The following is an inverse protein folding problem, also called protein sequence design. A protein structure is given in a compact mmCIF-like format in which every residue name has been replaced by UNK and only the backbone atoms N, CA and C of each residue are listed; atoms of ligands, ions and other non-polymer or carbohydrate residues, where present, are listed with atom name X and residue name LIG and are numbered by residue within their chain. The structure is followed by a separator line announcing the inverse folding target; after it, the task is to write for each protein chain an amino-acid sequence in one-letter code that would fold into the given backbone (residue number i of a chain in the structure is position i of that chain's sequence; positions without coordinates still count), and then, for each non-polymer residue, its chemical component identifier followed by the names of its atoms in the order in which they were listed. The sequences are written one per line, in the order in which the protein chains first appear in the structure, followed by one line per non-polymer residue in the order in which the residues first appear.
data_IF_254711097475
#
_entry.id   IF_254711097475
#
_cell.length_a   1.000
_cell.length_b   1.000
_cell.length_c   1.000
_cell.angle_alpha   90.00
_cell.angle_beta   90.00
_cell.angle_gamma   90.00
#
_symmetry.space_group_name_H-M   'P 1'
#
loop_
_entity.id
_entity.type
_entity.pdbx_description
1 polymer ?
#
# COMPACT_ATOMS: atom_id res chain seq x y z
N UNK A 1 -21.11 -26.37 14.38
CA UNK A 1 -19.71 -25.19 14.54
C UNK A 1 -20.85 -24.03 14.32
N UNK A 2 -21.55 -24.10 12.57
CA UNK A 2 -22.51 -23.21 12.21
C UNK A 2 -23.71 -22.78 12.22
N UNK A 3 -24.45 -24.01 13.39
CA UNK A 3 -25.71 -24.23 12.99
C UNK A 3 -26.49 -25.03 12.06
N UNK A 4 -25.65 -24.99 11.16
CA UNK A 4 -26.24 -25.97 10.50
C UNK A 4 -25.31 -26.65 9.46
N UNK A 5 -25.70 -27.75 8.88
CA UNK A 5 -25.09 -28.91 8.16
C UNK A 5 -24.78 -28.06 6.54
N UNK A 6 -23.54 -28.77 5.65
CA UNK A 6 -23.58 -28.31 4.18
C UNK A 6 -24.75 -28.57 3.40
N UNK A 7 -25.25 -27.98 2.76
CA UNK A 7 -26.21 -28.16 1.64
C UNK A 7 -27.46 -27.98 2.47
N UNK A 8 -27.64 -27.55 3.62
CA UNK A 8 -28.86 -27.74 4.34
C UNK A 8 -29.61 -26.19 3.80
N UNK A 9 -29.64 -25.75 2.93
CA UNK A 9 -30.21 -24.25 2.88
C UNK A 9 -30.24 -22.98 4.06
N UNK A 10 -29.68 -23.76 4.71
CA UNK A 10 -29.30 -22.54 5.50
C UNK A 10 -28.50 -21.33 6.24
N UNK A 11 -28.08 -20.25 6.41
CA UNK A 11 -27.36 -19.59 6.04
C UNK A 11 -26.32 -19.60 7.27
N UNK A 12 -24.91 -20.26 7.00
CA UNK A 12 -23.94 -20.34 8.00
C UNK A 12 -23.95 -19.33 9.21
N UNK A 13 -24.15 -19.39 10.60
CA UNK A 13 -23.69 -18.45 11.23
C UNK A 13 -22.87 -19.26 12.55
N UNK A 14 -21.41 -18.68 12.79
CA UNK A 14 -20.84 -19.06 13.99
C UNK A 14 -21.24 -18.94 15.07
N UNK A 15 -21.34 -19.94 15.53
CA UNK A 15 -22.01 -19.94 17.28
C UNK A 15 -20.67 -19.39 18.02
N UNK A 16 -21.38 -18.98 19.18
CA UNK A 16 -20.12 -17.79 19.80
C UNK A 16 -19.54 -18.69 20.93
N UNK A 17 -20.24 -20.05 20.92
CA UNK A 17 -19.19 -20.82 22.47
C UNK A 17 -18.46 -21.65 21.46
N UNK A 18 -18.11 -21.96 20.29
CA UNK A 18 -17.08 -22.01 19.60
C UNK A 18 -15.57 -21.91 20.04
N UNK A 19 -15.14 -20.11 19.29
CA UNK A 19 -14.29 -19.94 19.51
C UNK A 19 -13.41 -20.15 20.97
N UNK A 20 -12.02 -20.81 20.56
CA UNK A 20 -11.05 -20.81 21.75
C UNK A 20 -11.52 -22.57 22.30
N UNK A 21 -12.47 -23.34 21.70
CA UNK A 21 -12.52 -24.72 22.79
C UNK A 21 -11.92 -25.47 22.30
N UNK A 22 -11.34 -26.80 22.96
CA UNK A 22 -10.75 -27.54 22.57
C UNK A 22 -11.26 -28.54 21.52
N UNK A 23 -10.58 -29.63 19.90
CA UNK A 23 -11.16 -30.46 19.45
C UNK A 23 -11.98 -31.44 20.31
N UNK A 24 -11.27 -31.87 21.16
CA UNK A 24 -12.19 -32.37 22.01
C UNK A 24 -13.43 -32.26 22.56
N UNK A 25 -13.67 -30.96 22.75
CA UNK A 25 -15.41 -30.02 23.13
C UNK A 25 -15.96 -30.27 22.03
N UNK A 26 -15.44 -29.99 21.11
CA UNK A 26 -16.62 -29.81 19.66
C UNK A 26 -17.08 -31.10 19.23
N UNK A 27 -15.89 -32.30 18.98
CA UNK A 27 -15.85 -33.46 18.53
C UNK A 27 -17.06 -33.95 19.09
N UNK A 28 -17.15 -33.42 20.98
CA UNK A 28 -18.45 -34.04 21.43
C UNK A 28 -19.64 -33.54 21.67
N UNK A 29 -19.26 -32.37 21.14
CA UNK A 29 -20.65 -31.00 20.95
C UNK A 29 -21.25 -31.58 19.59
N UNK A 30 -20.97 -32.36 18.88
CA UNK A 30 -20.68 -32.52 17.21
C UNK A 30 -21.88 -34.02 17.36
N UNK A 31 -21.01 -35.09 18.39
CA UNK A 31 -21.52 -36.00 18.54
C UNK A 31 -20.83 -37.43 18.38
N UNK A 32 -19.50 -37.12 18.55
CA UNK A 32 -18.60 -37.81 18.19
C UNK A 32 -17.38 -38.11 19.58
N UNK A 33 -16.16 -38.55 19.01
CA UNK A 33 -15.65 -38.55 19.76
C UNK A 33 -14.00 -38.65 18.96
N UNK A 34 -12.76 -38.69 19.47
CA UNK A 34 -11.53 -38.26 19.05
C UNK A 34 -10.53 -38.67 19.98
N UNK A 35 -9.65 -39.47 19.71
CA UNK A 35 -8.03 -39.22 20.94
C UNK A 35 -8.10 -38.30 21.74
N UNK A 36 -7.45 -38.49 23.18
CA UNK A 36 -7.32 -37.60 24.13
C UNK A 36 -6.04 -36.75 23.75
N UNK A 37 -4.87 -36.85 23.06
CA UNK A 37 -4.28 -35.84 22.48
C UNK A 37 -3.98 -35.39 20.81
N UNK A 38 -5.20 -35.47 20.20
CA UNK A 38 -5.59 -35.19 18.92
C UNK A 38 -5.43 -33.42 19.17
N UNK A 39 -5.24 -32.71 18.35
CA UNK A 39 -4.81 -31.24 18.76
C UNK A 39 -5.43 -30.40 17.47
N UNK A 40 -5.68 -31.09 16.28
CA UNK A 40 -6.52 -30.34 15.58
C UNK A 40 -7.45 -31.34 14.72
N UNK A 41 -9.12 -30.75 14.25
CA UNK A 41 -9.87 -31.59 13.35
C UNK A 41 -9.58 -30.71 12.10
N UNK A 42 -9.07 -31.96 10.93
CA UNK A 42 -9.13 -31.83 9.42
C UNK A 42 -10.64 -32.41 9.08
N UNK A 43 -11.13 -31.24 8.50
CA UNK A 43 -12.31 -31.81 7.75
C UNK A 43 -12.25 -31.73 6.25
N UNK A 44 -12.36 -32.54 5.17
CA UNK A 44 -12.16 -32.54 3.99
C UNK A 44 -13.84 -31.96 3.46
N UNK A 45 -13.40 -31.09 2.79
CA UNK A 45 -14.36 -30.28 1.95
C UNK A 45 -14.29 -29.90 0.83
N UNK A 46 -15.89 -30.15 0.01
CA UNK A 46 -16.04 -29.87 -1.67
C UNK A 46 -15.62 -28.61 -2.22
N UNK A 47 -16.04 -27.31 -1.73
CA UNK A 47 -15.69 -26.05 -2.53
C UNK A 47 -15.74 -25.07 -1.07
N UNK A 48 -15.98 -24.02 -1.74
CA UNK A 48 -14.91 -22.78 -0.83
C UNK A 48 -16.52 -21.86 -1.24
N UNK A 49 -17.28 -21.22 0.09
CA UNK A 49 -18.18 -20.60 0.62
C UNK A 49 -19.08 -21.49 1.48
N UNK A 50 -20.64 -20.68 1.82
CA UNK A 50 -21.46 -20.86 2.29
C UNK A 50 -22.08 -21.98 2.55
N UNK A 51 -22.05 -22.73 1.53
CA UNK A 51 -23.22 -23.88 1.27
C UNK A 51 -21.66 -25.19 1.82
N UNK A 52 -20.75 -24.52 2.31
CA UNK A 52 -19.21 -25.49 3.21
C UNK A 52 -18.86 -24.70 4.44
N UNK A 53 -19.37 -24.45 5.35
CA UNK A 53 -19.77 -23.49 6.46
C UNK A 53 -18.29 -24.40 6.82
N UNK A 54 -17.22 -25.20 7.12
CA UNK A 54 -16.29 -25.39 7.71
C UNK A 54 -15.49 -24.49 6.68
N UNK A 55 -15.17 -24.03 5.62
CA UNK A 55 -14.50 -23.47 4.83
C UNK A 55 -14.47 -21.54 5.49
N UNK A 56 -15.10 -21.67 5.75
CA UNK A 56 -15.41 -20.04 6.73
C UNK A 56 -14.55 -19.82 8.30
N UNK A 57 -14.45 -18.85 8.67
CA UNK A 57 -13.88 -18.37 9.47
C UNK A 57 -14.35 -19.62 10.40
N UNK A 58 -13.66 -19.74 11.72
CA UNK A 58 -13.52 -20.92 12.76
C UNK A 58 -13.38 -20.35 14.30
N UNK A 59 -12.23 -19.71 14.22
CA UNK A 59 -11.68 -19.15 15.61
C UNK A 59 -11.22 -20.78 16.52
N UNK A 60 -11.60 -21.40 16.06
CA UNK A 60 -11.50 -22.86 16.63
C UNK A 60 -9.88 -24.09 16.29
N UNK A 61 -9.48 -24.94 17.14
CA UNK A 61 -8.98 -25.77 15.82
C UNK A 61 -9.39 -26.86 15.53
N UNK A 62 -10.19 -26.61 14.13
CA UNK A 62 -10.48 -27.25 12.64
C UNK A 62 -10.07 -26.36 11.70
N UNK A 63 -9.63 -27.14 10.75
CA UNK A 63 -9.20 -27.32 9.55
C UNK A 63 -9.97 -27.85 8.38
N UNK A 64 -10.49 -26.66 7.58
CA UNK A 64 -10.87 -27.01 5.77
C UNK A 64 -9.50 -27.56 5.25
N UNK A 65 -9.92 -28.64 4.54
CA UNK A 65 -9.07 -29.78 3.96
C UNK A 65 -9.66 -29.63 2.33
N UNK A 66 -8.91 -28.67 1.39
CA UNK A 66 -9.65 -28.76 -0.14
C UNK A 66 -8.49 -29.22 -1.10
N UNK A 67 -8.86 -30.09 -1.85
CA UNK A 67 -7.84 -30.38 -2.69
C UNK A 67 -7.92 -29.44 -4.52
N UNK A 68 -6.95 -28.84 -4.52
CA UNK A 68 -6.87 -28.03 -5.74
C UNK A 68 -6.52 -29.23 -7.46
N UNK A 69 -6.89 -29.42 -8.40
CA UNK A 69 -6.92 -30.09 -9.09
C UNK A 69 -5.30 -29.49 -9.99
N UNK A 70 -4.97 -28.07 -10.15
CA UNK A 70 -3.93 -27.44 -10.56
C UNK A 70 -3.46 -26.24 -9.11
N UNK A 71 -2.69 -25.36 -10.16
CA UNK A 71 -2.00 -24.21 -9.56
C UNK A 71 -2.96 -22.96 -9.15
N UNK A 72 -3.81 -22.94 -10.59
CA UNK A 72 -4.71 -22.02 -10.75
C UNK A 72 -6.31 -22.13 -9.62
N UNK A 73 -6.75 -23.47 -10.62
CA UNK A 73 -8.23 -23.21 -9.10
C UNK A 73 -7.58 -23.64 -7.74
N UNK A 74 -5.59 -23.68 -7.16
CA UNK A 74 -5.61 -23.62 -5.98
C UNK A 74 -5.45 -22.15 -5.50
N UNK A 75 -5.36 -20.90 -6.88
CA UNK A 75 -5.01 -19.80 -6.45
C UNK A 75 -6.67 -19.27 -6.05
N UNK A 76 -7.92 -19.53 -7.21
CA UNK A 76 -9.12 -19.23 -7.26
C UNK A 76 -9.74 -19.89 -6.11
N UNK A 77 -9.47 -20.95 -5.09
CA UNK A 77 -10.25 -21.16 -4.00
C UNK A 77 -9.89 -20.26 -2.77
N UNK A 78 -8.18 -20.31 -3.08
CA UNK A 78 -7.54 -19.12 -2.52
C UNK A 78 -8.10 -17.24 -2.22
N UNK A 79 -8.42 -16.96 -3.38
CA UNK A 79 -9.18 -15.84 -3.67
C UNK A 79 -10.84 -15.77 -3.13
N UNK A 80 -11.15 -16.95 -3.38
CA UNK A 80 -12.63 -17.02 -3.08
C UNK A 80 -12.92 -17.15 -1.46
N UNK A 81 -11.96 -17.57 -0.85
CA UNK A 81 -12.00 -17.70 0.93
C UNK A 81 -11.80 -16.43 1.63
N UNK A 82 -10.68 -15.63 0.65
CA UNK A 82 -9.83 -14.21 1.10
C UNK A 82 -11.47 -13.40 1.01
N UNK A 83 -12.58 -13.78 0.48
CA UNK A 83 -13.88 -12.74 0.10
C UNK A 83 -14.10 -12.27 1.50
N UNK A 84 -14.30 -13.13 2.56
CA UNK A 84 -14.78 -13.29 3.82
C UNK A 84 -13.61 -12.53 4.82
N UNK A 85 -12.60 -12.76 4.40
CA UNK A 85 -11.30 -12.19 5.36
C UNK A 85 -10.03 -11.21 3.90
N UNK A 86 -10.70 -10.39 3.80
CA UNK A 86 -10.38 -9.53 2.63
C UNK A 86 -9.71 -8.57 3.30
N UNK A 87 -8.03 -8.34 2.61
CA UNK A 87 -6.92 -7.40 3.13
C UNK A 87 -6.52 -8.48 4.57
N UNK A 88 -6.73 -9.48 4.79
CA UNK A 88 -5.97 -9.94 6.57
C UNK A 88 -4.60 -10.55 5.76
N UNK A 89 -5.11 -12.03 5.81
CA UNK A 89 -3.88 -12.51 5.68
C UNK A 89 -3.91 -14.00 4.74
N UNK A 90 -2.96 -14.41 3.92
CA UNK A 90 -2.64 -15.36 3.42
C UNK A 90 -1.10 -16.03 3.34
N UNK A 91 -1.37 -17.48 3.60
CA UNK A 91 0.01 -17.78 3.19
C UNK A 91 0.08 -19.68 2.55
N UNK A 92 1.50 -19.18 1.76
CA UNK A 92 1.82 -20.12 1.05
C UNK A 92 2.93 -21.03 1.66
N UNK A 93 3.08 -21.97 1.13
CA UNK A 93 4.01 -23.38 1.81
C UNK A 93 4.76 -23.72 0.52
N UNK A 94 5.98 -23.28 0.11
CA UNK A 94 6.84 -23.56 -1.21
C UNK A 94 8.27 -23.07 -1.33
N UNK A 95 9.08 -23.71 -1.88
CA UNK A 95 10.38 -23.10 -1.99
C UNK A 95 10.52 -22.47 -3.70
N UNK A 96 9.29 -22.62 -4.42
CA UNK A 96 9.43 -21.66 -5.75
C UNK A 96 9.20 -19.96 -5.12
N UNK A 97 10.30 -19.26 -5.66
CA UNK A 97 10.08 -18.20 -5.35
C UNK A 97 9.38 -17.35 -6.25
N UNK A 98 8.85 -17.57 -7.50
CA UNK A 98 8.04 -17.52 -8.97
C UNK A 98 7.24 -17.09 -8.59
N UNK A 99 6.60 -18.43 -7.90
CA UNK A 99 5.33 -19.17 -7.26
C UNK A 99 4.88 -18.20 -5.98
N UNK A 100 5.81 -17.94 -4.88
CA UNK A 100 5.17 -16.97 -3.96
C UNK A 100 4.74 -15.48 -4.27
N UNK A 101 5.43 -14.82 -6.00
CA UNK A 101 5.72 -13.91 -6.04
C UNK A 101 4.15 -13.95 -6.43
N UNK A 102 4.35 -14.52 -7.84
CA UNK A 102 2.89 -14.65 -8.01
C UNK A 102 1.70 -15.03 -7.57
N UNK A 103 1.53 -15.72 -6.26
CA UNK A 103 0.28 -15.61 -5.02
C UNK A 103 0.35 -13.87 -4.80
N UNK A 104 1.56 -13.70 -4.21
CA UNK A 104 1.27 -12.03 -3.58
C UNK A 104 1.05 -10.91 -4.16
N UNK A 105 1.36 -11.66 -5.71
CA UNK A 105 0.60 -10.55 -6.40
C UNK A 105 -1.10 -10.87 -6.82
N UNK A 106 -1.78 -11.81 -6.76
CA UNK A 106 -2.86 -12.54 -7.14
C UNK A 106 -3.47 -12.08 -5.83
N UNK A 107 -3.47 -12.93 -4.70
CA UNK A 107 -4.12 -12.65 -3.31
C UNK A 107 -4.53 -11.31 -2.98
N UNK A 108 -5.63 -11.01 -2.61
CA UNK A 108 -6.54 -9.70 -2.23
C UNK A 108 -5.96 -9.96 0.08
N UNK A 109 -4.32 -9.98 0.11
CA UNK A 109 -4.53 -9.73 1.48
C UNK A 109 -3.28 -8.79 1.44
N UNK A 110 -3.32 -7.99 2.31
CA UNK A 110 -2.20 -7.17 2.64
C UNK A 110 -0.77 -7.97 3.33
N UNK A 111 -0.99 -9.22 4.07
CA UNK A 111 0.04 -10.14 4.53
C UNK A 111 0.09 -11.33 3.71
N UNK A 112 1.28 -11.32 3.59
CA UNK A 112 1.57 -12.77 2.14
C UNK A 112 2.82 -13.40 3.28
N UNK A 113 2.20 -14.23 3.74
CA UNK A 113 3.36 -15.27 4.72
C UNK A 113 3.65 -16.41 3.94
N UNK A 114 5.11 -16.28 3.89
CA UNK A 114 5.86 -17.32 3.18
C UNK A 114 6.55 -18.31 4.06
N UNK A 115 6.24 -19.96 3.84
CA UNK A 115 6.72 -21.06 4.77
C UNK A 115 7.15 -20.56 6.20
N UNK A 116 6.33 -20.16 6.83
CA UNK A 116 5.99 -19.14 8.56
C UNK A 116 4.48 -20.13 8.87
N UNK A 117 4.68 -20.24 10.19
CA UNK A 117 3.12 -20.45 11.22
C UNK A 117 2.48 -19.07 10.79
N UNK A 118 1.00 -18.99 9.96
CA UNK A 118 0.62 -17.75 9.75
C UNK A 118 -0.11 -16.99 11.00
N UNK A 119 -0.68 -17.53 11.62
CA UNK A 119 -0.69 -16.62 13.05
C UNK A 119 0.47 -16.17 13.38
N UNK A 120 1.56 -16.70 13.73
CA UNK A 120 2.67 -15.74 14.13
C UNK A 120 3.43 -14.94 13.02
N UNK A 121 3.30 -15.46 11.95
CA UNK A 121 4.28 -14.70 10.89
C UNK A 121 3.01 -13.27 10.70
N UNK A 122 1.72 -13.36 10.65
CA UNK A 122 1.16 -11.99 10.51
C UNK A 122 1.23 -10.91 12.00
N UNK A 123 1.37 -11.99 13.13
CA UNK A 123 1.53 -10.02 13.92
C UNK A 123 2.64 -10.08 13.72
N UNK A 124 4.43 -10.74 13.54
CA UNK A 124 5.42 -9.86 13.07
C UNK A 124 6.39 -10.33 14.18
N UNK A 125 7.65 -9.69 13.60
CA UNK A 125 8.76 -9.67 13.73
C UNK A 125 8.98 -11.00 14.57
N UNK A 126 8.21 -11.83 15.25
CA UNK A 126 8.85 -13.62 15.41
C UNK A 126 9.74 -14.51 14.73
N UNK A 127 9.36 -14.29 13.12
CA UNK A 127 9.69 -14.83 12.05
C UNK A 127 9.72 -14.31 10.79
N UNK A 128 9.72 -13.00 10.78
CA UNK A 128 9.59 -11.75 10.11
C UNK A 128 9.89 -10.54 9.88
N UNK A 129 10.49 -9.46 9.53
CA UNK A 129 10.40 -8.13 9.40
C UNK A 129 9.12 -6.88 9.63
N UNK A 130 8.16 -8.00 9.55
CA UNK A 130 6.55 -6.87 9.58
C UNK A 130 6.86 -7.01 10.91
N UNK A 131 6.45 -5.11 11.34
CA UNK A 131 6.08 -4.16 12.57
C UNK A 131 5.29 -5.40 13.48
N UNK A 132 5.95 -5.47 14.40
CA UNK A 132 5.01 -6.44 15.17
C UNK A 132 3.75 -5.60 15.97
N UNK A 133 2.42 -6.42 15.76
CA UNK A 133 0.99 -6.06 16.55
C UNK A 133 -0.16 -6.72 16.56
N UNK A 134 -1.15 -6.72 17.35
CA UNK A 134 -2.38 -7.28 17.21
C UNK A 134 -3.11 -6.52 16.95
N UNK A 135 -3.17 -5.14 16.22
CA UNK A 135 -4.52 -4.88 15.58
C UNK A 135 -3.65 -4.74 14.03
N UNK A 136 -3.78 -5.96 13.12
CA UNK A 136 -3.69 -5.70 11.66
C UNK A 136 -4.67 -4.87 10.54
N UNK A 137 -4.40 -3.91 10.14
CA UNK A 137 -5.11 -3.17 9.04
C UNK A 137 -5.23 -4.16 8.00
N UNK A 138 -6.73 -4.21 7.60
CA UNK A 138 -6.83 -5.01 6.20
C UNK A 138 -7.00 -4.43 4.86
N UNK A 139 -6.70 -2.78 5.03
CA UNK A 139 -6.37 -1.76 4.03
C UNK A 139 -7.97 -1.83 3.07
N UNK A 140 -7.76 -1.33 2.30
CA UNK A 140 -9.30 -0.48 1.63
C UNK A 140 -9.63 -2.23 1.17
N UNK A 141 -9.25 -3.14 0.81
CA UNK A 141 -9.41 -4.56 0.89
C UNK A 141 -10.57 -4.66 1.58
N UNK A 142 -10.79 -4.45 3.03
CA UNK A 142 -11.06 -4.62 4.05
C UNK A 142 -11.85 -3.67 4.57
N UNK A 143 -11.98 -2.37 4.31
CA UNK A 143 -12.45 -0.76 4.39
C UNK A 143 -11.76 -0.36 5.45
N UNK A 144 -10.99 -0.79 5.90
CA UNK A 144 -9.97 0.11 6.06
C UNK A 144 -8.66 1.52 6.39
N UNK A 145 -8.46 2.49 6.68
CA UNK A 145 -7.53 3.24 5.96
C UNK A 145 -5.72 2.96 6.15
N UNK A 146 -5.45 1.28 6.96
CA UNK A 146 -4.18 0.94 7.03
C UNK A 146 -4.54 -0.20 6.69
N UNK A 147 -3.01 -1.04 5.55
CA UNK A 147 -3.33 -2.33 5.34
C UNK A 147 -1.66 -2.63 6.36
N UNK A 148 -1.22 -1.94 6.79
CA UNK A 148 -0.25 -2.62 7.62
C UNK A 148 -0.45 -2.79 8.95
N UNK A 149 0.29 -3.50 9.81
CA UNK A 149 0.33 -4.09 11.34
C UNK A 149 0.23 -2.34 12.08
N UNK A 150 -0.71 -1.83 12.63
CA UNK A 150 -0.92 -1.11 13.52
C UNK A 150 0.15 -0.57 14.53
N UNK A 151 0.78 0.57 14.15
CA UNK A 151 1.82 1.24 15.44
C UNK A 151 2.21 2.16 15.84
N UNK A 152 2.96 2.49 16.79
CA UNK A 152 2.28 4.12 17.48
C UNK A 152 2.29 4.97 16.46
N UNK A 153 2.98 5.06 15.18
CA UNK A 153 3.28 6.38 14.19
C UNK A 153 1.95 6.55 13.66
N UNK A 154 0.64 5.14 13.80
CA UNK A 154 -0.88 5.93 13.35
C UNK A 154 -1.41 6.29 14.55
N UNK A 155 -0.76 6.14 15.65
CA UNK A 155 -1.68 7.04 16.76
C UNK A 155 -1.44 8.39 17.18
N UNK A 156 -0.17 9.02 16.28
CA UNK A 156 0.13 10.37 16.90
C UNK A 156 -0.24 11.38 15.57
N UNK A 157 -0.78 12.65 15.84
CA UNK A 157 -0.60 13.51 14.91
C UNK A 157 0.75 14.70 14.36
N UNK A 158 1.23 14.49 13.13
CA UNK A 158 2.86 15.25 13.33
C UNK A 158 2.44 16.32 12.21
N UNK A 159 2.49 17.41 13.16
CA UNK A 159 2.27 19.14 12.88
C UNK A 159 3.69 19.20 11.76
N UNK A 160 3.60 20.04 10.21
CA UNK A 160 4.54 20.05 9.44
C UNK A 160 4.12 22.12 9.52
N UNK A 161 5.47 22.74 9.81
CA UNK A 161 5.22 24.15 9.31
C UNK A 161 6.09 24.52 8.20
N UNK A 162 5.55 24.80 7.55
CA UNK A 162 6.39 24.79 5.83
C UNK A 162 5.73 26.28 5.82
N UNK A 163 7.35 26.92 5.65
CA UNK A 163 7.38 28.27 5.36
C UNK A 163 7.24 28.59 3.36
N UNK A 164 6.94 29.94 3.40
CA UNK A 164 6.18 29.69 2.17
C UNK A 164 8.40 30.39 1.22
N UNK A 165 8.97 29.29 0.53
CA UNK A 165 9.88 29.57 -0.38
C UNK A 165 9.67 30.39 -1.54
N UNK A 166 10.42 31.76 -1.75
CA UNK A 166 10.27 32.23 -2.96
C UNK A 166 10.94 31.65 -4.54
N UNK A 167 10.68 31.26 -5.58
CA UNK A 167 11.01 30.36 -6.90
C UNK A 167 11.79 31.55 -6.85
N UNK A 168 13.39 30.62 -7.32
CA UNK A 168 14.32 31.43 -7.73
C UNK A 168 13.88 32.04 -9.20
N UNK A 169 14.07 33.57 -9.14
CA UNK A 169 13.90 34.32 -10.06
C UNK A 169 14.87 34.53 -10.92
N UNK A 170 14.79 33.68 -12.32
CA UNK A 170 15.96 33.90 -13.48
C UNK A 170 16.16 35.38 -14.18
N UNK A 171 16.61 36.54 -13.16
CA UNK A 171 17.10 37.56 -13.76
C UNK A 171 18.74 37.36 -15.17
N UNK A 172 17.74 37.28 -15.96
CA UNK A 172 18.80 37.09 -16.96
C UNK A 172 19.66 38.23 -17.41
N UNK A 173 21.08 39.00 -16.70
CA UNK A 173 21.26 40.29 -17.23
C UNK A 173 21.99 39.88 -18.72
N UNK A 174 21.99 40.87 -19.28
CA UNK A 174 22.12 40.56 -21.37
C UNK A 174 23.40 39.98 -21.05
N UNK A 175 24.09 39.65 -22.07
CA UNK A 175 25.50 39.46 -22.05
C UNK A 175 26.22 40.71 -22.05
N UNK A 176 26.38 41.87 -22.50
CA UNK A 176 26.91 42.60 -22.70
C UNK A 176 25.92 44.20 -21.66
N UNK A 177 26.50 44.21 -20.46
CA UNK A 177 25.89 45.56 -19.94
C UNK A 177 26.96 46.77 -19.46
N UNK A 178 26.88 47.70 -20.36
CA UNK A 178 28.11 49.23 -19.93
C UNK A 178 27.15 49.78 -19.49
N UNK A 179 27.87 50.56 -18.31
CA UNK A 179 27.42 51.23 -17.05
C UNK A 179 28.36 52.21 -16.67
N UNK A 180 29.36 52.67 -16.94
CA UNK A 180 30.45 53.56 -16.52
C UNK A 180 30.29 54.97 -17.50
N UNK A 181 30.83 55.77 -16.98
CA UNK A 181 31.00 56.56 -17.92
C UNK A 181 31.68 56.66 -19.25
N UNK A 182 31.35 57.09 -20.22
CA UNK A 182 31.73 56.87 -21.86
C UNK A 182 31.21 55.52 -22.45
N UNK A 183 30.53 54.37 -21.56
CA UNK A 183 29.90 53.36 -22.08
C UNK A 183 29.39 53.94 -23.76
N UNK A 184 29.05 54.40 -23.53
CA UNK A 184 28.53 55.08 -25.53
C UNK A 184 29.63 54.80 -26.44
N UNK A 185 30.88 55.25 -25.89
CA UNK A 185 31.80 55.25 -27.20
C UNK A 185 31.53 53.81 -27.49
N UNK A 186 31.32 52.53 -26.88
CA UNK A 186 31.45 51.29 -27.34
C UNK A 186 30.18 51.25 -28.35
N UNK A 187 28.95 52.07 -28.23
CA UNK A 187 28.16 52.07 -30.23
C UNK A 187 28.58 52.35 -31.00
N UNK A 188 29.91 52.93 -31.50
CA UNK A 188 30.73 53.26 -32.12
C UNK A 188 31.67 52.10 -33.02
N UNK A 189 32.15 51.45 -31.72
CA UNK A 189 33.30 50.20 -31.74
C UNK A 189 32.42 48.83 -32.27
N UNK A 190 31.01 48.59 -32.05
CA UNK A 190 30.25 47.83 -32.34
C UNK A 190 30.22 47.50 -33.73
N UNK A 191 30.91 46.32 -34.50
CA UNK A 191 30.63 45.94 -35.82
C UNK A 191 29.17 45.31 -36.34
N UNK A 192 28.75 45.70 -37.29
CA UNK A 192 27.51 45.50 -37.82
C UNK A 192 26.42 45.71 -37.35
N UNK A 193 26.28 46.97 -35.96
CA UNK A 193 24.96 47.53 -36.24
C UNK A 193 24.68 48.34 -37.88
N UNK A 194 22.85 48.42 -37.55
CA UNK A 194 22.73 49.08 -38.26
C UNK A 194 21.67 50.46 -37.77
N UNK A 195 20.47 49.48 -36.51
CA UNK A 195 20.00 50.55 -35.71
C UNK A 195 19.99 50.03 -33.81
N UNK A 196 20.09 51.32 -33.85
CA UNK A 196 20.33 51.62 -32.48
C UNK A 196 18.56 52.28 -31.49
N UNK A 197 18.00 52.00 -30.73
CA UNK A 197 17.30 52.47 -29.85
C UNK A 197 17.45 52.86 -28.32
N UNK A 198 17.64 54.44 -28.11
CA UNK A 198 17.82 55.53 -27.22
C UNK A 198 16.43 54.67 -26.20
N UNK A 199 16.71 54.31 -24.84
CA UNK A 199 15.27 54.44 -24.39
C UNK A 199 15.81 55.67 -23.40
N UNK A 200 15.13 56.76 -23.22
CA UNK A 200 15.40 57.64 -21.93
C UNK A 200 14.37 58.74 -21.35
N UNK A 201 14.01 59.61 -20.42
CA UNK A 201 13.34 59.99 -19.87
C UNK A 201 13.27 60.93 -20.79
N UNK A 202 12.32 62.27 -20.73
CA UNK A 202 12.43 63.49 -21.45
C UNK A 202 13.23 64.49 -20.98
N UNK A 203 13.61 64.21 -19.77
CA UNK A 203 14.57 65.13 -18.82
C UNK A 203 15.66 64.95 -19.93
N UNK A 204 15.97 63.48 -19.99
CA UNK A 204 17.61 63.60 -20.12
C UNK A 204 17.62 63.96 -21.99
N UNK A 205 16.54 63.90 -22.75
CA UNK A 205 16.34 64.23 -24.15
C UNK A 205 16.87 66.09 -23.90
N UNK A 206 15.88 66.51 -23.38
CA UNK A 206 15.98 68.59 -22.74
C UNK A 206 17.60 69.23 -22.36
N UNK A 207 17.99 68.05 -21.53
CA UNK A 207 19.47 68.24 -20.90
C UNK A 207 20.37 68.23 -22.15
N UNK A 208 19.81 67.49 -23.30
CA UNK A 208 20.89 67.40 -24.78
C UNK A 208 22.02 66.44 -24.41
N UNK A 209 21.64 65.54 -23.55
CA UNK A 209 22.28 64.03 -23.15
C UNK A 209 21.90 63.11 -24.27
N UNK A 210 21.10 62.67 -24.82
CA UNK A 210 20.33 62.22 -26.27
C UNK A 210 21.88 62.68 -27.39
N UNK A 211 21.55 63.87 -27.56
CA UNK A 211 22.15 64.24 -28.88
C UNK A 211 24.28 63.79 -28.75
N UNK A 212 24.46 63.83 -27.43
CA UNK A 212 25.71 63.66 -26.98
C UNK A 212 26.14 61.91 -27.79
N UNK A 213 25.20 61.11 -28.10
CA UNK A 213 24.94 59.75 -28.59
C UNK A 213 25.25 59.41 -29.98
N UNK A 214 23.87 60.88 -30.41
CA UNK A 214 23.92 60.81 -32.01
C UNK A 214 25.03 61.41 -32.52
N UNK A 215 25.87 62.70 -31.83
CA UNK A 215 26.91 63.18 -32.32
C UNK A 215 28.85 62.46 -32.40
N UNK A 216 28.58 61.55 -31.63
CA UNK A 216 29.95 60.74 -31.48
C UNK A 216 30.35 59.89 -32.83
#
# INVERSE_FOLDING_TARGET
MFGCTSYSGEKPKLNSVVPGKSPQYIAKQAGFTIPEDATILAAECQEVGEMEPLTMEKLAPVQAVLKAKDKDHAFIMCEEMLVHGAGHTAAIHTDDEELVREYGLRMHACRIIWNQPSSLGGIGDIYNAIAPSLTLGCGSYGGNSVSGNVQAVNLINVKRIARRNNNMQWFKIPSKTYFEANAVRYLRDMYGIRKAVIVCDKVMEQLGIVDKVIDQ
#
